data_IF_635072258375
#
_entry.id   IF_635072258375
#
_cell.length_a   1.000
_cell.length_b   1.000
_cell.length_c   1.000
_cell.angle_alpha   90.00
_cell.angle_beta   90.00
_cell.angle_gamma   90.00
#
_symmetry.space_group_name_H-M   'P 1'
#
loop_
_entity.id
_entity.type
_entity.pdbx_description
1 polymer ?
#
# COMPACT_ATOMS: atom_id res chain seq x y z
N UNK A 1 4.48 0.80 -17.95
CA UNK A 1 5.52 0.10 -16.75
C UNK A 1 5.04 -1.33 -17.45
N UNK A 2 6.54 -1.95 -17.82
CA UNK A 2 6.37 -3.08 -18.39
C UNK A 2 6.57 -3.91 -17.34
N UNK A 3 5.83 -4.50 -16.32
CA UNK A 3 5.74 -5.64 -16.07
C UNK A 3 5.52 -6.96 -16.43
N UNK A 4 6.42 -8.03 -16.41
CA UNK A 4 5.73 -9.22 -17.00
C UNK A 4 4.26 -9.70 -16.84
N UNK A 5 3.25 -9.77 -17.67
CA UNK A 5 1.98 -10.43 -17.92
C UNK A 5 1.95 -11.19 -16.83
N UNK A 6 2.81 -12.27 -16.66
CA UNK A 6 2.75 -13.58 -16.36
C UNK A 6 2.79 -13.45 -14.75
N UNK A 7 1.60 -14.52 -14.04
CA UNK A 7 2.11 -14.84 -12.49
C UNK A 7 3.04 -15.59 -12.57
N UNK A 8 4.36 -15.48 -11.13
CA UNK A 8 5.41 -16.44 -11.10
C UNK A 8 4.57 -17.87 -10.71
N UNK A 9 5.31 -18.56 -10.70
CA UNK A 9 5.02 -20.28 -10.45
C UNK A 9 5.01 -20.31 -9.07
N UNK A 10 5.49 -19.42 -8.27
CA UNK A 10 5.02 -19.57 -6.71
C UNK A 10 4.96 -18.69 -5.80
N UNK A 11 4.13 -17.86 -6.63
CA UNK A 11 2.76 -17.18 -6.40
C UNK A 11 1.67 -17.52 -6.26
N UNK A 12 1.14 -17.11 -4.67
CA UNK A 12 -0.83 -16.78 -4.99
C UNK A 12 -1.35 -16.31 -5.88
N UNK A 13 -2.54 -16.84 -6.50
CA UNK A 13 -3.20 -16.60 -7.26
C UNK A 13 -4.19 -15.37 -6.31
N UNK A 14 -4.93 -14.40 -7.00
CA UNK A 14 -5.95 -13.57 -5.49
C UNK A 14 -6.72 -12.91 -7.17
N UNK A 15 -7.56 -13.28 -6.50
CA UNK A 15 -9.34 -13.82 -7.10
C UNK A 15 -10.06 -13.13 -6.39
N UNK A 16 -10.61 -11.89 -6.25
CA UNK A 16 -12.05 -11.18 -5.59
C UNK A 16 -11.39 -10.40 -4.49
N UNK A 17 -12.42 -9.76 -3.23
CA UNK A 17 -11.56 -8.96 -2.61
C UNK A 17 -11.43 -9.74 -1.32
N UNK A 18 -12.01 -11.00 -0.90
CA UNK A 18 -11.67 -11.89 0.02
C UNK A 18 -9.96 -12.39 -0.07
N UNK A 19 -10.13 -13.10 -1.00
CA UNK A 19 -8.21 -12.98 -0.93
C UNK A 19 -7.49 -12.65 -1.11
N UNK A 20 -7.64 -10.53 -1.89
CA UNK A 20 -7.20 -9.97 -1.67
C UNK A 20 -7.21 -9.66 -0.28
N UNK A 21 -8.25 -9.66 0.71
CA UNK A 21 -7.55 -9.16 2.27
C UNK A 21 -6.59 -10.02 2.52
N UNK A 22 -6.88 -11.33 2.31
CA UNK A 22 -5.82 -12.49 3.19
C UNK A 22 -4.36 -12.07 2.80
N UNK A 23 -4.16 -11.44 1.12
CA UNK A 23 -2.85 -11.54 0.99
C UNK A 23 -2.13 -10.68 1.44
N UNK A 24 -3.09 -9.72 1.50
CA UNK A 24 -2.76 -8.37 2.28
C UNK A 24 -2.24 -8.46 3.45
N UNK A 25 -3.27 -9.21 4.49
CA UNK A 25 -2.37 -8.79 5.94
C UNK A 25 -1.53 -10.21 5.90
N UNK A 26 -1.36 -10.74 5.12
CA UNK A 26 -0.22 -11.94 4.55
C UNK A 26 1.31 -11.00 5.11
N UNK A 27 1.08 -10.10 3.70
CA UNK A 27 2.05 -9.27 3.40
C UNK A 27 2.51 -8.27 4.77
N UNK A 28 1.50 -7.98 5.00
CA UNK A 28 2.02 -6.79 6.46
C UNK A 28 2.18 -7.69 7.53
N UNK A 29 1.51 -8.45 7.86
CA UNK A 29 2.31 -9.68 9.28
C UNK A 29 3.40 -9.88 9.02
N UNK A 30 3.78 -9.91 7.66
CA UNK A 30 5.75 -10.90 7.48
C UNK A 30 6.18 -9.47 6.95
N UNK A 31 5.96 -8.40 7.06
CA UNK A 31 6.86 -7.52 7.17
C UNK A 31 7.67 -7.19 8.33
N UNK A 32 9.15 -6.40 7.94
CA UNK A 32 9.38 -6.48 9.44
C UNK A 32 9.83 -4.77 9.54
N UNK A 33 10.22 -4.37 8.46
CA UNK A 33 10.84 -2.70 8.19
C UNK A 33 9.99 -1.76 7.37
N UNK A 34 10.26 -2.28 6.61
CA UNK A 34 9.12 -1.01 5.21
C UNK A 34 8.21 -1.52 4.31
N UNK A 35 6.46 -1.20 4.52
CA UNK A 35 6.01 -1.39 3.68
C UNK A 35 5.60 -0.06 3.13
N UNK A 36 4.99 -0.45 1.92
CA UNK A 36 5.13 0.30 0.60
C UNK A 36 3.72 -0.02 0.08
N UNK A 37 2.47 0.82 0.48
CA UNK A 37 1.40 0.53 -0.61
C UNK A 37 1.29 1.66 -1.24
N UNK A 38 1.04 1.28 -2.37
CA UNK A 38 0.54 2.31 -4.14
C UNK A 38 -1.07 1.92 -4.24
N UNK A 39 -2.06 2.23 -3.66
CA UNK A 39 -3.89 2.33 -4.24
C UNK A 39 -3.99 3.38 -4.74
N UNK A 40 -5.01 3.41 -5.82
CA UNK A 40 -5.93 4.37 -6.52
C UNK A 40 -6.49 5.47 -5.04
N UNK A 41 -7.23 4.67 -4.61
CA UNK A 41 -8.11 5.45 -3.14
C UNK A 41 -8.30 4.59 -2.06
N UNK A 42 -7.70 3.41 -1.73
CA UNK A 42 -8.02 3.00 -0.49
C UNK A 42 -9.10 2.31 -0.10
N UNK A 43 -9.66 1.88 -1.30
CA UNK A 43 -11.15 1.17 -1.59
C UNK A 43 -11.31 0.69 0.20
N UNK A 44 -12.48 1.02 0.85
CA UNK A 44 -12.77 1.27 2.10
C UNK A 44 -12.80 -0.84 2.42
N UNK A 45 -13.69 -1.45 1.72
CA UNK A 45 -13.97 -3.23 1.84
C UNK A 45 -12.46 -3.62 1.80
N UNK A 46 -11.13 -3.16 1.63
CA UNK A 46 -10.42 -4.43 1.54
C UNK A 46 -9.09 -3.42 2.05
N UNK A 47 -9.30 -2.12 2.79
CA UNK A 47 -8.05 -1.04 3.84
C UNK A 47 -8.30 -0.72 4.24
N UNK A 48 -9.67 -0.93 4.99
CA UNK A 48 -9.73 0.08 5.99
C UNK A 48 -10.87 -1.22 7.16
N UNK A 49 -9.43 -2.14 7.01
CA UNK A 49 -9.32 -3.48 8.20
C UNK A 49 -8.67 -3.05 9.67
N UNK A 50 -9.32 -3.29 10.87
CA UNK A 50 -8.68 -3.29 11.98
C UNK A 50 -7.57 -4.08 12.18
N UNK A 51 -7.70 -5.06 11.36
CA UNK A 51 -6.31 -6.19 11.27
C UNK A 51 -5.21 -5.42 10.83
N UNK A 52 -5.35 -4.88 9.13
CA UNK A 52 -4.67 -4.23 8.77
C UNK A 52 -3.55 -3.22 9.36
N UNK A 53 -4.58 -1.85 9.98
CA UNK A 53 -4.18 -0.87 11.03
C UNK A 53 -3.03 -1.35 11.91
N UNK A 54 -3.66 -2.81 12.58
CA UNK A 54 -2.93 -3.17 13.74
C UNK A 54 -1.50 -3.68 13.05
N UNK A 55 -1.76 -4.55 12.27
CA UNK A 55 -0.23 -5.10 11.41
C UNK A 55 0.81 -4.07 10.84
N UNK A 56 0.17 -2.89 10.82
CA UNK A 56 0.69 -1.75 9.98
C UNK A 56 1.44 -0.93 11.49
N UNK A 57 0.35 -0.92 12.16
CA UNK A 57 1.19 -0.40 13.76
C UNK A 57 2.36 -1.13 14.44
N UNK A 58 1.51 -2.27 13.83
CA UNK A 58 3.41 -3.25 14.59
C UNK A 58 4.64 -3.22 13.82
N UNK A 59 4.53 -2.86 12.91
CA UNK A 59 5.49 -2.91 12.00
C UNK A 59 6.33 -1.44 12.28
N UNK A 60 5.52 -0.01 12.81
CA UNK A 60 5.81 1.08 13.15
C UNK A 60 6.44 0.84 14.35
N UNK A 61 6.07 0.18 15.23
CA UNK A 61 6.43 0.12 16.67
C UNK A 61 7.78 -1.03 16.94
N UNK A 62 8.00 -1.83 15.92
CA UNK A 62 8.90 -3.14 15.88
C UNK A 62 10.54 -2.63 15.80
N UNK A 63 10.82 -1.50 15.04
CA UNK A 63 12.09 -1.01 14.56
C UNK A 63 12.16 0.40 14.53
N UNK A 64 13.40 0.89 15.21
CA UNK A 64 13.37 2.66 14.90
C UNK A 64 13.65 3.07 13.44
N UNK A 65 14.10 2.01 12.28
CA UNK A 65 13.90 2.75 10.96
C UNK A 65 12.82 2.34 10.61
N UNK A 66 11.51 1.75 10.98
CA UNK A 66 10.85 1.40 10.20
C UNK A 66 9.77 2.15 9.89
N UNK A 67 9.23 2.18 8.33
CA UNK A 67 8.59 2.89 7.44
C UNK A 67 7.40 2.24 7.08
N UNK A 68 6.14 2.67 6.76
CA UNK A 68 5.35 2.47 6.07
C UNK A 68 4.48 3.64 5.37
N UNK A 69 4.52 3.38 4.18
CA UNK A 69 4.59 4.64 3.44
C UNK A 69 2.80 4.38 2.45
N UNK A 70 2.08 5.03 2.41
CA UNK A 70 0.60 4.72 1.73
C UNK A 70 0.55 5.99 0.28
N UNK A 71 0.73 5.32 -0.53
CA UNK A 71 0.17 6.27 -1.39
C UNK A 71 -1.00 6.12 -2.24
N UNK A 72 -1.27 7.27 -2.61
CA UNK A 72 -2.95 7.44 -3.24
C UNK A 72 -3.15 8.64 -4.05
N UNK A 73 -3.67 8.03 -5.25
CA UNK A 73 -4.13 8.54 -6.38
C UNK A 73 -5.37 9.93 -6.09
N UNK A 74 -6.41 9.31 -5.08
CA UNK A 74 -7.59 10.29 -4.84
C UNK A 74 -7.79 10.04 -3.62
N UNK A 75 -7.78 11.10 -2.81
CA UNK A 75 -8.31 11.66 -1.39
C UNK A 75 -9.64 11.52 -0.72
N UNK A 76 -10.38 12.03 -1.61
CA UNK A 76 -11.56 12.65 -1.30
C UNK A 76 -12.84 11.64 -0.90
N UNK A 77 -12.57 10.48 -1.20
CA UNK A 77 -13.67 9.78 0.22
C UNK A 77 -12.86 9.57 1.83
N UNK A 78 -11.37 9.43 1.30
CA UNK A 78 -10.87 9.78 2.76
C UNK A 78 -11.59 11.17 3.58
N UNK A 79 -10.93 11.94 2.69
CA UNK A 79 -11.54 13.12 3.52
C UNK A 79 -13.04 13.28 3.72
N UNK A 80 -13.62 12.65 3.08
CA UNK A 80 -15.30 12.76 3.33
C UNK A 80 -15.87 11.56 3.95
N UNK A 81 -15.62 10.69 4.05
CA UNK A 81 -16.09 9.56 5.18
C UNK A 81 -14.93 9.30 6.11
N UNK A 82 -13.07 9.61 6.05
CA UNK A 82 -12.80 9.01 7.12
C UNK A 82 -11.94 7.65 6.40
N UNK A 83 -11.15 7.02 7.25
CA UNK A 83 -10.33 5.84 6.96
C UNK A 83 -9.53 5.31 8.12
N UNK A 84 -9.56 4.12 8.42
CA UNK A 84 -8.64 3.73 9.87
C UNK A 84 -7.39 3.85 9.19
N UNK A 85 -6.72 3.21 8.19
CA UNK A 85 -5.47 4.04 7.60
C UNK A 85 -4.52 5.95 8.27
N UNK A 86 -5.76 6.15 7.90
CA UNK A 86 -5.70 7.87 8.02
C UNK A 86 -5.39 8.19 9.26
N UNK A 87 -6.35 7.28 10.13
CA UNK A 87 -6.36 7.75 11.75
C UNK A 87 -4.55 7.07 12.06
N UNK A 88 -4.36 6.15 11.58
CA UNK A 88 -3.25 5.30 11.68
C UNK A 88 -2.18 6.60 11.94
N UNK A 89 -1.67 6.93 10.38
CA UNK A 89 -1.06 7.86 9.85
C UNK A 89 -1.15 9.05 11.06
N UNK A 90 -2.38 9.57 11.63
CA UNK A 90 -2.27 10.50 12.15
C UNK A 90 -1.91 10.31 13.86
N UNK A 91 -1.94 8.83 14.46
CA UNK A 91 -1.32 8.59 15.00
C UNK A 91 0.25 8.63 15.63
N UNK A 92 0.67 8.10 14.58
CA UNK A 92 2.06 7.69 14.24
C UNK A 92 2.50 8.54 13.24
N UNK A 93 2.88 9.68 13.16
CA UNK A 93 3.54 10.78 11.88
C UNK A 93 4.63 10.01 11.30
N UNK A 94 5.55 9.84 12.52
CA UNK A 94 7.03 9.94 12.39
C UNK A 94 6.81 8.42 11.84
N UNK A 95 6.19 7.51 11.87
CA UNK A 95 6.49 6.35 11.04
C UNK A 95 5.78 6.01 9.77
N UNK A 96 4.10 6.24 9.78
CA UNK A 96 3.06 6.25 8.83
C UNK A 96 2.61 7.73 8.10
N UNK A 97 2.87 7.04 6.82
CA UNK A 97 2.83 8.02 6.08
C UNK A 97 1.98 8.30 4.90
N UNK A 98 1.12 9.41 4.91
CA UNK A 98 -0.10 9.00 3.94
C UNK A 98 0.70 10.45 3.08
N UNK A 99 0.62 10.14 1.72
CA UNK A 99 0.53 10.73 0.45
C UNK A 99 -0.20 10.68 -0.63
N UNK A 100 -0.44 11.90 -1.20
CA UNK A 100 -1.12 11.78 -2.53
C UNK A 100 -0.11 12.14 -4.06
N UNK A 101 -0.71 11.34 -4.69
CA UNK A 101 0.12 11.53 -6.02
C UNK A 101 -0.50 13.06 -6.71
N UNK A 102 0.24 13.60 -6.99
CA UNK A 102 -0.03 15.51 -7.74
C UNK A 102 0.36 15.09 -9.02
N UNK A 103 1.12 14.20 -9.69
CA UNK A 103 1.50 13.90 -11.04
C UNK A 103 0.44 13.41 -11.69
N UNK A 104 0.33 13.15 -13.29
CA UNK A 104 -0.52 11.72 -13.61
C UNK A 104 0.86 11.19 -14.09
N UNK A 105 1.43 10.26 -13.43
CA UNK A 105 2.94 9.54 -13.58
C UNK A 105 1.77 8.44 -13.98
N UNK A 106 1.90 7.76 -15.78
CA UNK A 106 1.16 7.28 -16.17
C UNK A 106 0.34 5.85 -15.50
N UNK A 107 -0.84 6.24 -15.80
CA UNK A 107 -1.79 6.03 -14.75
C UNK A 107 -2.39 4.54 -15.87
N UNK A 108 -1.26 3.60 -14.68
CA UNK A 108 -1.84 2.20 -15.27
C UNK A 108 -2.83 1.87 -14.48
N UNK A 109 -4.00 1.42 -14.28
CA UNK A 109 -4.70 0.74 -13.25
C UNK A 109 -3.77 -0.26 -12.49
N UNK A 110 -3.35 0.06 -11.83
CA UNK A 110 -2.49 -0.68 -10.97
C UNK A 110 -2.51 -0.41 -9.16
N UNK A 111 -2.07 -1.93 -8.65
CA UNK A 111 -1.97 -0.99 -7.20
C UNK A 111 -1.16 -2.32 -7.00
N UNK A 112 -0.25 -2.19 -6.06
CA UNK A 112 0.69 -3.06 -5.39
C UNK A 112 1.00 -2.70 -3.75
N UNK A 113 1.35 -3.67 -3.19
CA UNK A 113 1.81 -3.51 -1.68
C UNK A 113 3.16 -3.86 -2.05
N UNK A 114 4.47 -3.24 -1.53
CA UNK A 114 5.70 -4.26 -0.99
C UNK A 114 6.14 -4.19 0.23
N UNK A 115 5.98 -5.52 0.79
CA UNK A 115 6.59 -5.79 2.26
C UNK A 115 8.35 -5.82 1.99
N UNK A 116 9.07 -5.50 2.26
CA UNK A 116 10.59 -4.96 2.67
C UNK A 116 11.37 -5.19 0.80
N UNK A 117 11.84 -6.55 0.81
CA UNK A 117 12.43 -6.49 -0.17
C UNK A 117 12.19 -7.41 -0.95
N UNK A 118 11.28 -8.49 -0.24
CA UNK A 118 10.75 -9.91 -1.44
C UNK A 118 9.51 -9.70 -1.64
N UNK A 119 8.40 -9.42 -0.43
CA UNK A 119 7.29 -9.47 -0.66
C UNK A 119 6.55 -9.02 -1.35
N UNK A 120 5.41 -9.00 -2.23
CA UNK A 120 4.71 -7.97 -3.30
C UNK A 120 3.17 -9.07 -3.28
N UNK A 121 2.48 -8.08 -2.90
CA UNK A 121 1.00 -8.07 -3.31
C UNK A 121 0.59 -7.37 -4.89
N UNK A 122 0.06 -7.80 -5.55
CA UNK A 122 0.74 -7.09 -6.80
C UNK A 122 -0.62 -7.12 -7.36
N UNK A 123 -1.99 -6.26 -8.08
CA UNK A 123 -3.26 -6.43 -8.74
C UNK A 123 -3.08 -5.22 -10.23
N UNK A 124 -3.26 -6.52 -11.08
CA UNK A 124 -3.52 -5.66 -12.24
C UNK A 124 -4.19 -5.75 -12.66
N UNK A 125 -5.96 -5.43 -11.78
CA UNK A 125 -7.07 -5.55 -12.18
C UNK A 125 -7.54 -5.03 -11.08
N UNK A 126 -7.33 -3.57 -10.36
CA UNK A 126 -7.92 -3.60 -9.24
C UNK A 126 -9.16 -3.13 -8.50
N UNK A 127 -9.80 -2.85 -9.48
CA UNK A 127 -11.32 -2.99 -9.79
C UNK A 127 -12.01 -4.48 -9.54
N UNK A 128 -11.60 -5.34 -9.75
CA UNK A 128 -11.61 -6.68 -9.60
C UNK A 128 -11.01 -7.53 -8.96
N UNK A 129 -10.17 -7.26 -8.19
CA UNK A 129 -9.24 -7.75 -7.53
C UNK A 129 -8.83 -8.84 -7.76
N UNK A 130 -7.85 -8.77 -8.28
CA UNK A 130 -7.31 -9.82 -9.24
C UNK A 130 -5.83 -9.54 -9.48
N UNK A 131 -4.73 -10.27 -9.62
CA UNK A 131 -3.62 -10.05 -9.42
C UNK A 131 -2.83 -11.80 -8.63
N UNK A 132 -1.68 -11.14 -7.67
CA UNK A 132 -1.56 -11.98 -6.77
C UNK A 132 -0.20 -12.02 -6.14
N UNK A 133 -0.20 -12.77 -5.17
CA UNK A 133 1.36 -12.83 -3.88
C UNK A 133 2.29 -13.41 -4.10
N UNK A 134 3.01 -12.86 -4.09
CA UNK A 134 4.76 -13.26 -4.27
C UNK A 134 5.55 -13.13 -3.17
N UNK A 135 6.07 -14.19 -2.43
CA UNK A 135 6.64 -13.99 -1.19
C UNK A 135 8.68 -13.88 -1.90
N UNK A 136 8.56 -14.05 -2.52
CA UNK A 136 9.72 -14.14 -3.41
C UNK A 136 10.35 -12.98 -4.44
N UNK A 137 9.84 -12.23 -4.38
CA UNK A 137 9.50 -11.31 -6.06
C UNK A 137 10.56 -10.33 -5.86
N UNK A 138 11.89 -10.76 -5.25
CA UNK A 138 12.88 -9.55 -4.85
C UNK A 138 13.15 -8.65 -6.10
N UNK A 139 13.37 -9.17 -7.78
CA UNK A 139 13.39 -8.59 -8.96
C UNK A 139 12.19 -7.71 -9.15
N UNK A 140 11.34 -7.93 -9.03
CA UNK A 140 9.84 -7.59 -9.00
C UNK A 140 9.50 -6.14 -8.33
N UNK A 141 9.97 -6.38 -6.71
CA UNK A 141 9.82 -5.73 -5.84
C UNK A 141 10.98 -4.10 -6.32
N UNK A 142 12.14 -4.49 -6.50
CA UNK A 142 12.95 -3.72 -6.47
C UNK A 142 12.84 -2.87 -7.79
N UNK A 143 12.20 -3.33 -9.14
CA UNK A 143 11.41 -2.42 -10.29
C UNK A 143 10.50 -1.45 -9.40
N UNK A 144 9.51 -1.96 -8.74
CA UNK A 144 8.29 -1.47 -8.29
C UNK A 144 8.88 -0.50 -7.02
N UNK A 145 10.30 -0.48 -6.38
CA UNK A 145 10.57 0.03 -5.20
C UNK A 145 10.99 1.53 -6.38
N UNK A 146 11.07 1.42 -7.23
CA UNK A 146 11.80 2.42 -7.80
C UNK A 146 11.04 3.13 -8.69
N UNK A 147 10.09 2.68 -9.17
CA UNK A 147 9.06 3.38 -9.57
C UNK A 147 7.99 4.47 -8.15
N UNK A 148 8.04 3.31 -7.09
CA UNK A 148 6.87 4.21 -5.85
C UNK A 148 7.86 5.14 -5.57
N UNK A 149 9.15 5.22 -5.35
CA UNK A 149 9.86 6.08 -4.74
C UNK A 149 10.02 7.77 -5.55
N UNK A 150 10.29 7.34 -7.26
CA UNK A 150 9.85 8.46 -7.51
C UNK A 150 8.95 9.39 -7.55
N UNK A 151 7.68 8.39 -7.53
CA UNK A 151 6.19 9.05 -7.34
C UNK A 151 6.05 9.58 -5.77
N UNK A 152 6.50 9.04 -5.17
CA UNK A 152 6.90 9.47 -3.64
C UNK A 152 7.04 10.86 -3.15
N UNK A 153 8.75 11.14 -4.24
CA UNK A 153 9.50 12.12 -3.97
C UNK A 153 8.49 13.45 -4.33
N UNK A 154 7.43 13.13 -5.67
CA UNK A 154 6.89 14.52 -5.54
C UNK A 154 5.43 14.29 -4.92
N UNK A 155 5.01 13.63 -4.38
CA UNK A 155 3.65 13.47 -3.54
C UNK A 155 3.90 14.32 -2.33
N UNK A 156 2.66 14.56 -2.12
CA UNK A 156 2.08 15.79 -1.22
C UNK A 156 1.31 15.05 -0.47
N UNK A 157 1.33 15.57 1.31
CA UNK A 157 0.36 14.94 1.95
C UNK A 157 -0.37 16.22 2.14
N UNK A 158 -2.04 15.35 1.63
CA UNK A 158 -3.14 16.25 1.86
C UNK A 158 -3.78 17.03 3.40
N UNK A 159 -3.74 18.24 2.97
CA UNK A 159 -3.74 19.17 4.17
C UNK A 159 -5.01 18.52 5.18
N UNK A 160 -5.94 18.44 4.18
CA UNK A 160 -7.31 17.73 4.63
C UNK A 160 -7.43 16.56 5.55
N UNK A 161 -6.15 15.97 5.49
CA UNK A 161 -6.53 14.55 6.12
C UNK A 161 -5.18 14.72 7.23
N UNK A 162 -4.70 15.85 7.73
CA UNK A 162 -3.70 15.74 8.71
C UNK A 162 -4.85 16.56 10.38
N UNK A 163 -4.52 15.50 11.16
CA UNK A 163 -5.76 15.83 12.22
C UNK A 163 -5.46 17.47 12.91
N UNK A 164 -6.58 17.15 12.78
CA UNK A 164 -6.90 18.55 13.25
C UNK A 164 -6.87 18.59 15.00
N UNK A 165 -6.26 19.14 15.64
CA UNK A 165 -5.86 19.33 16.67
C UNK A 165 -6.84 19.91 17.51
N UNK A 166 -7.69 19.49 18.45
CA UNK A 166 -8.94 19.89 19.28
C UNK A 166 -8.40 20.26 20.35
#
# INVERSE_FOLDING_TARGET
MNLPPDTPEQSELIDGPDAFRQALLHCASETRRTFSLYSPDLAREVYDLPELAEALSEIARRHRQAQVQLLVRDTRALVEYGHGLVRLAQRLPSKVTLRRLTNDIETQAIAFALGDREHLVYQNDPDNYHGFYDRQAGARVKTLREIFDRAWETAEEDPRLRQLAL
#
